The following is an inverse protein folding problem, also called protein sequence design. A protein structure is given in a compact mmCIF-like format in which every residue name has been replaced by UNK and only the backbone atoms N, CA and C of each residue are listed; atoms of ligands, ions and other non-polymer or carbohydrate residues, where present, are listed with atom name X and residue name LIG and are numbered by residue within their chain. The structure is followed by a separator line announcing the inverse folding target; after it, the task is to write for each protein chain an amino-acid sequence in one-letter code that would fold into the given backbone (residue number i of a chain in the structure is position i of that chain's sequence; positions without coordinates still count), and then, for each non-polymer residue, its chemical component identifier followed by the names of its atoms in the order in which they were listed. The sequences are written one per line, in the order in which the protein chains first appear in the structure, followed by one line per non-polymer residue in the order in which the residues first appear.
data_IF_239111891638
#
_entry.id   IF_239111891638
#
_cell.length_a   1.000
_cell.length_b   1.000
_cell.length_c   1.000
_cell.angle_alpha   90.00
_cell.angle_beta   90.00
_cell.angle_gamma   90.00
#
_symmetry.space_group_name_H-M   'P 1'
#
loop_
_entity.id
_entity.type
_entity.pdbx_description
1 polymer ?
#
# COMPACT_ATOMS: atom_id res chain seq x y z
N UNK A 1 19.63 -36.05 -29.53
CA UNK A 1 19.04 -35.25 -29.18
C UNK A 1 17.84 -35.49 -27.78
N UNK A 2 17.99 -34.33 -27.19
CA UNK A 2 16.88 -34.79 -26.10
C UNK A 2 16.13 -33.49 -25.89
N UNK A 3 14.71 -33.79 -25.72
CA UNK A 3 13.33 -33.35 -25.99
C UNK A 3 12.99 -33.16 -24.70
N UNK A 4 13.11 -31.71 -23.86
CA UNK A 4 12.41 -31.42 -22.75
C UNK A 4 10.43 -31.19 -23.60
N UNK A 5 10.11 -32.35 -22.67
CA UNK A 5 8.82 -32.08 -22.65
C UNK A 5 7.99 -31.78 -21.47
N UNK A 6 8.15 -30.60 -21.02
CA UNK A 6 7.51 -29.90 -19.80
C UNK A 6 5.85 -29.76 -20.24
N UNK A 7 5.10 -30.44 -19.21
CA UNK A 7 4.01 -30.17 -19.86
C UNK A 7 3.16 -29.19 -19.40
N UNK A 8 2.83 -28.50 -19.66
CA UNK A 8 1.95 -27.26 -19.25
C UNK A 8 0.57 -27.77 -18.25
N UNK A 9 0.80 -27.15 -17.28
CA UNK A 9 -0.06 -26.97 -16.35
C UNK A 9 -0.93 -25.76 -15.99
N UNK A 10 -1.76 -25.24 -15.65
CA UNK A 10 -2.32 -24.02 -15.78
C UNK A 10 -2.12 -23.54 -14.07
N UNK A 11 -1.56 -22.22 -13.74
CA UNK A 11 -1.36 -22.33 -12.75
C UNK A 11 -2.82 -22.33 -11.58
N UNK A 12 -2.47 -22.64 -10.27
CA UNK A 12 -3.83 -22.00 -9.37
C UNK A 12 -4.63 -20.73 -9.81
N UNK A 13 -5.77 -20.58 -9.91
CA UNK A 13 -6.38 -19.53 -10.15
C UNK A 13 -5.75 -18.28 -9.28
N UNK A 14 -5.67 -17.26 -9.55
CA UNK A 14 -4.91 -15.83 -8.49
C UNK A 14 -6.35 -15.59 -7.65
N UNK A 15 -6.52 -16.59 -6.37
CA UNK A 15 -7.28 -16.07 -5.65
C UNK A 15 -7.99 -14.70 -5.20
N UNK A 16 -7.29 -13.76 -5.24
CA UNK A 16 -7.34 -12.79 -4.58
C UNK A 16 -6.11 -11.38 -5.35
N UNK A 17 -6.75 -10.46 -5.58
CA UNK A 17 -6.33 -9.25 -6.41
C UNK A 17 -5.85 -8.05 -5.28
N UNK A 18 -5.32 -8.75 -4.45
CA UNK A 18 -5.08 -8.22 -2.98
C UNK A 18 -4.48 -6.50 -3.30
N UNK A 19 -3.05 -6.73 -3.52
CA UNK A 19 -2.88 -5.69 -4.50
C UNK A 19 -3.01 -4.81 -4.83
N UNK A 20 -4.24 -5.08 -5.73
CA UNK A 20 -5.35 -4.13 -6.37
C UNK A 20 -6.28 -3.61 -4.97
N UNK A 21 -6.43 -4.14 -4.26
CA UNK A 21 -7.86 -3.67 -3.45
C UNK A 21 -6.43 -3.01 -2.52
N UNK A 22 -5.19 -2.94 -1.77
CA UNK A 22 -4.38 -2.32 -1.37
C UNK A 22 -4.59 -0.77 -1.82
N UNK A 23 -4.21 -0.95 -3.36
CA UNK A 23 -3.94 0.03 -4.20
C UNK A 23 -4.72 1.28 -3.84
N UNK A 24 -6.57 0.40 -4.39
CA UNK A 24 -7.20 1.08 -4.97
C UNK A 24 -8.38 1.94 -3.36
N UNK A 25 -7.89 1.28 -2.00
CA UNK A 25 -8.52 2.02 -1.01
C UNK A 25 -6.97 3.01 -0.65
N UNK A 26 -5.65 2.55 -0.69
CA UNK A 26 -5.06 3.88 -0.45
C UNK A 26 -5.11 4.84 -1.28
N UNK A 27 -5.06 4.99 -2.42
CA UNK A 27 -5.85 6.07 -3.46
C UNK A 27 -6.99 6.74 -3.19
N UNK A 28 -7.85 6.10 -2.76
CA UNK A 28 -9.14 6.69 -2.11
C UNK A 28 -8.89 7.53 -1.39
N UNK A 29 -8.25 7.20 0.14
CA UNK A 29 -7.90 7.92 0.82
C UNK A 29 -7.13 9.17 0.55
N UNK A 30 -6.01 8.79 0.02
CA UNK A 30 -4.98 9.98 -0.34
C UNK A 30 -5.58 11.20 -1.14
N UNK A 31 -6.36 10.78 -2.19
CA UNK A 31 -7.36 11.63 -2.68
C UNK A 31 -8.39 12.49 -1.69
N UNK A 32 -8.92 12.00 -0.97
CA UNK A 32 -10.19 12.35 -0.40
C UNK A 32 -9.44 13.32 0.93
N UNK A 33 -8.29 13.06 1.35
CA UNK A 33 -6.85 14.02 2.13
C UNK A 33 -6.82 15.66 0.78
N UNK A 34 -6.08 14.81 -0.27
CA UNK A 34 -5.96 16.07 -0.97
C UNK A 34 -6.72 17.39 -1.23
N UNK A 35 -7.98 16.60 -1.48
CA UNK A 35 -8.82 17.48 -1.71
C UNK A 35 -9.31 18.46 -0.73
N UNK A 36 -9.50 18.47 0.25
CA UNK A 36 -9.77 18.82 1.27
C UNK A 36 -8.87 20.05 2.41
N UNK A 37 -7.55 19.07 2.35
CA UNK A 37 -6.11 19.27 2.89
C UNK A 37 -5.64 20.43 2.46
N UNK A 38 -4.76 21.54 3.03
CA UNK A 38 -4.33 22.56 2.13
C UNK A 38 -2.89 22.71 2.56
N UNK A 39 -2.42 21.42 3.54
CA UNK A 39 -1.08 21.49 3.52
C UNK A 39 -0.24 21.06 2.75
N UNK A 40 0.59 21.28 1.30
CA UNK A 40 1.47 20.96 0.58
C UNK A 40 2.23 19.37 1.15
N UNK A 41 3.14 19.43 2.55
CA UNK A 41 3.57 18.44 2.55
C UNK A 41 2.68 17.38 2.90
N UNK A 42 1.44 17.16 3.26
CA UNK A 42 0.35 16.18 3.66
C UNK A 42 -0.04 16.04 2.58
N UNK A 43 -0.63 16.72 1.62
CA UNK A 43 -1.01 16.37 0.26
C UNK A 43 0.47 15.41 -0.51
N UNK A 44 1.40 16.03 -0.81
CA UNK A 44 2.60 15.22 -1.30
C UNK A 44 2.78 13.68 -0.68
N UNK A 45 2.91 14.12 1.15
CA UNK A 45 3.11 12.85 1.70
C UNK A 45 1.73 11.61 0.86
N UNK A 46 0.16 12.23 1.58
CA UNK A 46 -0.62 11.08 1.00
C UNK A 46 -0.86 10.66 -0.71
N UNK A 47 -0.13 11.65 -1.58
CA UNK A 47 -0.55 11.26 -2.62
C UNK A 47 1.17 10.30 -3.54
N UNK A 48 1.75 9.93 -2.82
CA UNK A 48 3.06 9.20 -2.71
C UNK A 48 3.15 7.54 -2.41
N UNK A 49 2.24 7.48 -1.18
CA UNK A 49 1.94 6.33 -0.66
C UNK A 49 1.07 5.44 -2.18
N UNK A 50 0.21 5.42 -2.89
CA UNK A 50 -0.33 4.94 -3.78
C UNK A 50 0.80 4.85 -4.81
N UNK A 51 1.85 5.67 -4.86
CA UNK A 51 2.86 5.31 -6.48
C UNK A 51 3.64 4.77 -5.57
N UNK A 52 4.34 4.53 -4.45
CA UNK A 52 5.16 3.30 -4.17
C UNK A 52 4.46 2.06 -4.01
N UNK A 53 3.88 1.88 -3.58
CA UNK A 53 2.66 0.25 -3.44
C UNK A 53 2.74 0.26 -5.30
N UNK A 54 2.23 0.71 -6.45
CA UNK A 54 2.17 0.53 -7.70
C UNK A 54 3.92 0.25 -8.09
N UNK A 55 5.05 0.97 -7.62
CA UNK A 55 6.43 0.65 -7.35
C UNK A 55 6.68 -0.77 -6.74
N UNK A 56 6.47 -0.80 -5.76
CA UNK A 56 6.46 -2.41 -5.11
C UNK A 56 6.12 -3.49 -5.47
N UNK A 57 4.72 -3.26 -6.92
CA UNK A 57 4.06 -4.38 -7.20
C UNK A 57 5.00 -4.49 -8.34
N UNK A 58 5.61 -3.54 -8.98
CA UNK A 58 6.53 -4.04 -10.06
C UNK A 58 7.87 -4.68 -9.63
N UNK A 59 8.32 -4.32 -8.54
CA UNK A 59 9.53 -4.80 -7.94
C UNK A 59 9.33 -6.15 -7.82
N UNK A 60 8.35 -6.77 -6.95
CA UNK A 60 8.06 -7.74 -6.36
C UNK A 60 8.60 -9.14 -7.37
N UNK A 61 8.61 -9.60 -7.74
CA UNK A 61 9.15 -10.65 -8.70
C UNK A 61 10.70 -10.70 -9.37
N UNK A 62 11.14 -9.42 -9.63
CA UNK A 62 12.39 -9.11 -9.90
C UNK A 62 13.89 -8.96 -8.86
N UNK A 63 12.98 -7.81 -7.51
CA UNK A 63 13.94 -7.64 -6.57
C UNK A 63 12.56 -7.25 -5.35
N UNK A 64 12.73 -9.18 -4.88
CA UNK A 64 12.04 -9.14 -3.75
C UNK A 64 11.97 -8.34 -2.20
N UNK A 65 13.29 -8.23 -2.02
CA UNK A 65 13.72 -7.17 -0.75
C UNK A 65 13.44 -6.05 -1.26
N UNK A 66 13.36 -5.15 -1.72
CA UNK A 66 13.70 -3.91 -2.67
C UNK A 66 11.81 -3.78 -2.19
N UNK A 67 10.82 -4.86 -2.77
CA UNK A 67 9.44 -4.70 -2.90
C UNK A 67 8.95 -4.89 -1.51
N UNK A 68 9.74 -5.54 -0.58
CA UNK A 68 9.63 -5.74 0.75
C UNK A 68 9.36 -4.19 1.59
N UNK A 69 10.44 -3.91 1.61
CA UNK A 69 11.30 -2.45 1.92
C UNK A 69 10.26 -1.24 1.48
N UNK A 70 9.92 -1.24 0.20
CA UNK A 70 8.88 -0.36 -0.20
C UNK A 70 7.59 -0.61 0.65
N UNK A 71 6.72 -1.87 0.87
CA UNK A 71 5.64 -2.22 1.45
C UNK A 71 5.74 -1.64 2.94
N UNK A 72 7.23 -1.65 3.16
CA UNK A 72 6.86 -0.91 4.89
C UNK A 72 7.45 -0.05 4.95
N UNK A 73 8.05 0.72 4.20
CA UNK A 73 8.19 2.51 3.66
C UNK A 73 6.47 2.92 3.87
N UNK A 74 5.88 2.43 2.94
CA UNK A 74 4.18 3.01 2.83
C UNK A 74 3.72 2.62 4.27
N UNK A 75 3.87 1.12 5.05
CA UNK A 75 3.26 1.45 6.26
C UNK A 75 3.68 2.33 7.19
N UNK A 76 5.00 2.80 7.05
CA UNK A 76 5.86 3.91 7.88
C UNK A 76 5.28 4.83 7.92
N UNK A 77 5.33 5.40 6.19
CA UNK A 77 4.74 6.96 6.28
C UNK A 77 3.04 7.06 6.01
N UNK A 78 2.13 5.48 6.50
CA UNK A 78 0.84 6.00 6.40
C UNK A 78 0.60 6.28 8.03
N UNK A 79 1.49 5.68 8.79
CA UNK A 79 1.69 6.28 10.24
C UNK A 79 1.75 7.61 10.47
N UNK A 80 2.90 8.04 10.19
CA UNK A 80 3.52 9.42 10.32
C UNK A 80 2.59 10.66 9.18
N UNK A 81 1.83 9.95 8.58
CA UNK A 81 0.56 11.07 7.82
C UNK A 81 -0.43 10.89 8.75
N UNK A 82 -0.93 9.87 9.05
CA UNK A 82 -1.78 10.04 10.21
C UNK A 82 -1.36 10.84 11.03
N UNK A 83 -0.20 11.12 11.92
CA UNK A 83 -0.04 12.32 12.60
C UNK A 83 0.35 13.65 12.38
N UNK A 84 0.53 13.72 11.08
CA UNK A 84 0.50 14.87 9.76
C UNK A 84 -1.48 15.10 10.41
N UNK A 85 -2.06 14.44 10.23
CA UNK A 85 -3.27 14.62 9.91
C UNK A 85 -4.12 15.22 11.60
N UNK A 86 -3.68 14.56 12.36
CA UNK A 86 -3.90 14.96 13.90
C UNK A 86 -3.28 16.49 14.35
N UNK A 87 -1.85 16.55 13.47
CA UNK A 87 -1.84 17.84 13.81
C UNK A 87 -2.43 19.16 13.15
N UNK A 88 -2.94 18.78 11.41
CA UNK A 88 -3.41 19.41 11.11
C UNK A 88 -4.48 20.01 11.58
N UNK A 89 -5.65 18.80 12.12
CA UNK A 89 -7.04 19.09 12.18
C UNK A 89 -6.70 19.93 13.89
N UNK A 90 -5.62 19.82 14.75
CA UNK A 90 -5.50 20.54 15.93
C UNK A 90 -5.20 22.02 16.12
N UNK A 91 -4.48 22.24 14.73
CA UNK A 91 -3.44 23.60 14.25
C UNK A 91 -4.34 24.52 13.60
N UNK A 92 -5.05 23.68 12.25
CA UNK A 92 -5.78 24.24 11.13
C UNK A 92 -7.02 23.90 10.65
N UNK A 93 -7.53 23.26 11.20
CA UNK A 93 -8.35 22.57 10.70
C UNK A 93 -10.04 23.46 10.51
N UNK A 94 -9.44 24.86 10.82
CA UNK A 94 -11.69 25.50 11.08
C UNK A 94 -12.37 25.70 10.12
N UNK A 95 -12.26 25.31 8.67
CA UNK A 95 -13.41 24.58 7.73
C UNK A 95 -13.22 23.47 7.60
N UNK A 96 -12.52 22.19 8.12
CA UNK A 96 -12.73 21.04 8.09
C UNK A 96 -13.32 19.99 9.31
N UNK A 97 -14.26 19.21 9.20
CA UNK A 97 -14.77 18.80 9.88
C UNK A 97 -14.28 17.24 10.95
N UNK A 98 -13.94 17.80 12.28
CA UNK A 98 -12.81 16.11 13.00
C UNK A 98 -13.50 15.09 12.45
N UNK A 99 -14.42 14.79 12.12
CA UNK A 99 -15.03 13.25 11.46
C UNK A 99 -14.30 13.13 10.73
N UNK A 100 -13.82 13.93 9.65
CA UNK A 100 -12.91 13.57 8.30
C UNK A 100 -11.55 13.18 8.64
N UNK A 101 -11.18 13.82 9.37
CA UNK A 101 -9.58 13.15 9.97
C UNK A 101 -9.70 11.99 10.58
N UNK A 102 -10.54 11.81 11.83
CA UNK A 102 -10.90 10.46 12.19
C UNK A 102 -11.18 9.29 10.97
N UNK A 103 -11.84 9.52 10.26
CA UNK A 103 -12.33 8.42 9.16
C UNK A 103 -10.93 8.58 8.79
N UNK A 104 -10.09 9.58 7.48
CA UNK A 104 -9.19 9.31 7.72
C UNK A 104 -8.01 8.66 7.99
N UNK A 105 -7.91 8.86 9.32
CA UNK A 105 -6.58 8.16 9.94
C UNK A 105 -7.36 6.92 9.92
N UNK A 106 -8.58 6.42 10.46
CA UNK A 106 -8.73 5.11 10.70
C UNK A 106 -8.53 4.43 9.32
N UNK A 107 -9.21 4.88 8.25
CA UNK A 107 -8.54 4.53 6.60
C UNK A 107 -7.32 4.44 6.09
N UNK A 108 -6.44 5.19 7.02
CA UNK A 108 -4.88 4.57 6.70
C UNK A 108 -4.12 3.45 7.60
N UNK A 109 -4.97 3.36 9.08
CA UNK A 109 -4.47 2.33 9.50
C UNK A 109 -5.24 0.82 9.12
N UNK A 110 -6.21 0.88 8.68
CA UNK A 110 -7.41 -0.30 8.02
C UNK A 110 -5.98 -0.64 6.86
N UNK A 111 -5.72 0.28 6.10
CA UNK A 111 -5.19 -0.02 4.82
C UNK A 111 -3.42 -0.69 4.97
N UNK A 112 -2.76 -0.09 6.35
CA UNK A 112 -1.61 -0.46 6.57
C UNK A 112 -1.81 -1.96 7.17
N UNK A 113 -3.00 -2.63 7.89
CA UNK A 113 -2.86 -3.82 8.23
C UNK A 113 -3.38 -4.44 6.94
N UNK A 114 -4.09 -3.76 5.77
CA UNK A 114 -4.07 -5.10 4.23
C UNK A 114 -2.60 -5.31 3.88
N UNK A 115 -1.80 -3.93 3.79
CA UNK A 115 -0.42 -3.93 3.49
C UNK A 115 0.52 -4.85 4.25
N UNK A 116 0.29 -5.19 5.61
CA UNK A 116 1.11 -6.35 6.11
C UNK A 116 0.27 -7.42 5.58
N UNK A 117 -0.20 -7.93 5.06
CA UNK A 117 -0.90 -8.68 5.14
C UNK A 117 -0.63 -9.36 3.71
N UNK A 118 -0.66 -8.22 2.86
CA UNK A 118 0.06 -8.30 1.50
C UNK A 118 1.85 -8.41 1.28
N UNK A 119 2.48 -8.08 2.47
CA UNK A 119 3.60 -8.17 2.57
C UNK A 119 4.22 -9.66 2.88
N UNK A 120 3.32 -10.04 3.66
CA UNK A 120 3.23 -11.70 4.34
C UNK A 120 2.75 -12.81 3.20
N UNK A 121 1.82 -12.26 2.32
CA UNK A 121 1.67 -13.21 1.39
C UNK A 121 2.50 -13.27 0.08
N UNK A 122 3.42 -11.86 0.13
CA UNK A 122 4.92 -11.74 -1.37
C UNK A 122 5.62 -12.77 -0.45
N UNK A 123 5.86 -12.62 0.96
CA UNK A 123 7.35 -13.16 1.75
C UNK A 123 6.34 -14.71 1.20
N UNK A 124 5.50 -15.17 1.72
CA UNK A 124 4.91 -16.75 1.84
C UNK A 124 5.52 -17.30 0.08
N UNK A 125 5.02 -16.84 -1.06
CA UNK A 125 4.83 -16.76 -2.47
C UNK A 125 6.41 -17.11 -2.77
N UNK A 126 7.44 -16.45 -2.13
CA UNK A 126 8.77 -16.49 -2.51
C UNK A 126 9.72 -17.44 -1.74
N UNK A 127 9.19 -17.94 -0.77
CA UNK A 127 9.65 -18.85 -0.60
C UNK A 127 8.89 -20.06 -1.08
N UNK A 128 7.70 -20.19 -1.33
CA UNK A 128 7.79 -21.14 -2.45
C UNK A 128 8.05 -21.92 -3.76
N UNK A 129 8.57 -20.43 -4.08
CA UNK A 129 9.17 -20.53 -5.53
C UNK A 129 10.90 -20.68 -5.55
N UNK A 130 11.48 -19.89 -4.46
CA UNK A 130 12.83 -20.38 -3.97
C UNK A 130 12.96 -22.28 -3.29
N UNK A 131 12.52 -22.76 -2.66
CA UNK A 131 12.58 -24.30 -2.25
C UNK A 131 11.57 -24.89 -3.80
N UNK A 132 11.33 -24.68 -5.00
CA UNK A 132 11.57 -25.51 -6.39
C UNK A 132 12.15 -25.44 -7.44
#
# INVERSE_FOLDING_TARGET
MSTYTNKYYPKRPVKSFRDLEVYQKLLAVSVAIAKRVKSEKVITMALDLPVKIAAAHSLRFGDQTRAIEALEEVMLNSNILAVYLEQYRDIKSKNIEVEFFEEQIKNLLTVRMKILHLQRSWQKFAKEYANK
#
